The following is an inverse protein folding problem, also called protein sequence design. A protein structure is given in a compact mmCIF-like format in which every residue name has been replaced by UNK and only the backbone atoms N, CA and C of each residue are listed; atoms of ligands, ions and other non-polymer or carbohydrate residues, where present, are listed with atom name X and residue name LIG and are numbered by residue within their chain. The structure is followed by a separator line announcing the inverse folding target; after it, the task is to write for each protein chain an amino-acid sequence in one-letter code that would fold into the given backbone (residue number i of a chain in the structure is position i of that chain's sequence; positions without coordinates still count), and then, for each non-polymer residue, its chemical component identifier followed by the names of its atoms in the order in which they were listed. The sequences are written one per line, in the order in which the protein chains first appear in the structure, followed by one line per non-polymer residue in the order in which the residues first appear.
data_IF_986869088240
#
_entry.id   IF_986869088240
#
_cell.length_a   1.000
_cell.length_b   1.000
_cell.length_c   1.000
_cell.angle_alpha   90.00
_cell.angle_beta   90.00
_cell.angle_gamma   90.00
#
_symmetry.space_group_name_H-M   'P 1'
#
loop_
_entity.id
_entity.type
_entity.pdbx_description
1 polymer ?
#
# COMPACT_ATOMS: atom_id res chain seq x y z
N UNK A 1 -21.94 -3.92 -6.19
CA UNK A 1 -21.33 -2.59 -6.78
C UNK A 1 -22.09 -1.71 -5.84
N UNK A 2 -21.37 -1.48 -4.73
CA UNK A 2 -22.03 -0.31 -3.97
C UNK A 2 -21.94 1.33 -4.99
N UNK A 3 -22.84 1.77 -5.14
CA UNK A 3 -23.00 2.96 -5.88
C UNK A 3 -22.16 4.19 -4.51
N UNK A 4 -21.14 4.99 -5.02
CA UNK A 4 -20.76 6.30 -4.42
C UNK A 4 -21.88 7.42 -4.62
N UNK A 5 -22.54 7.31 -3.14
CA UNK A 5 -23.94 8.60 -3.48
C UNK A 5 -22.66 9.86 -3.17
N UNK A 6 -23.27 10.96 -3.77
CA UNK A 6 -22.23 12.09 -3.78
C UNK A 6 -23.11 13.05 -2.36
N UNK A 7 -21.86 13.09 -1.58
CA UNK A 7 -22.69 13.48 -0.34
C UNK A 7 -22.79 15.05 -0.53
N UNK A 8 -23.94 15.43 -0.89
CA UNK A 8 -24.08 16.99 -1.61
C UNK A 8 -24.37 17.46 -0.09
N UNK A 9 -23.24 18.17 0.65
CA UNK A 9 -23.62 18.90 1.86
C UNK A 9 -22.78 19.14 2.46
N UNK A 10 -21.38 18.53 2.18
CA UNK A 10 -19.96 18.69 3.21
C UNK A 10 -18.98 19.62 2.16
N UNK A 11 -18.18 20.34 2.39
CA UNK A 11 -16.79 20.54 2.15
C UNK A 11 -15.83 20.13 3.09
N UNK A 12 -14.86 19.48 2.96
CA UNK A 12 -13.44 19.56 3.55
C UNK A 12 -12.67 20.84 3.49
N UNK A 13 -12.74 21.38 4.71
CA UNK A 13 -11.66 22.48 4.84
C UNK A 13 -10.27 22.25 5.75
N UNK A 14 -9.18 22.78 5.03
CA UNK A 14 -8.13 22.73 5.79
C UNK A 14 -8.11 23.58 6.49
N UNK A 15 -7.23 23.26 7.66
CA UNK A 15 -7.19 24.46 8.37
C UNK A 15 -5.16 23.87 8.95
N UNK A 16 -4.46 24.75 8.80
CA UNK A 16 -3.52 24.99 8.80
C UNK A 16 -3.11 25.38 10.66
N UNK A 17 -2.34 24.28 11.60
CA UNK A 17 -1.90 24.61 12.82
C UNK A 17 -0.44 25.39 12.38
N UNK A 18 0.15 26.56 13.55
CA UNK A 18 1.29 27.38 13.11
C UNK A 18 2.23 26.86 12.39
N UNK A 19 2.42 25.59 12.23
CA UNK A 19 3.86 24.98 11.76
C UNK A 19 4.12 24.92 10.11
N UNK A 20 2.99 24.80 9.22
CA UNK A 20 3.19 24.41 7.96
C UNK A 20 2.82 25.76 7.04
N UNK A 21 3.59 26.40 6.21
CA UNK A 21 3.27 27.33 5.45
C UNK A 21 1.98 26.88 4.59
N UNK A 22 1.50 27.64 3.37
CA UNK A 22 0.31 27.38 3.04
C UNK A 22 0.89 27.02 1.46
N UNK A 23 -0.09 25.74 1.11
CA UNK A 23 0.75 25.19 0.13
C UNK A 23 1.95 24.31 -0.06
N UNK A 24 1.88 23.53 1.28
CA UNK A 24 2.62 22.39 1.61
C UNK A 24 1.96 21.31 0.97
N UNK A 25 0.99 21.25 1.05
CA UNK A 25 -0.31 20.01 0.86
C UNK A 25 -1.24 20.56 0.53
N UNK A 26 -1.99 19.46 -0.71
CA UNK A 26 -3.70 20.24 -0.84
C UNK A 26 -4.76 19.27 -0.42
N UNK A 27 -5.92 19.63 -0.52
CA UNK A 27 -6.85 18.81 0.08
C UNK A 27 -8.40 19.04 -0.85
N UNK A 28 -8.99 18.19 -1.33
CA UNK A 28 -9.76 17.99 -2.09
C UNK A 28 -10.90 18.02 -1.47
N UNK A 29 -11.67 19.44 -1.30
CA UNK A 29 -12.92 19.97 -0.40
C UNK A 29 -14.13 19.16 -0.92
N UNK A 30 -14.19 18.31 -1.87
CA UNK A 30 -15.44 17.10 -1.99
C UNK A 30 -14.94 15.61 -1.30
N UNK A 31 -13.94 15.22 -1.75
CA UNK A 31 -13.49 13.79 -1.22
C UNK A 31 -12.32 13.44 -0.25
N UNK A 32 -11.94 14.55 0.46
CA UNK A 32 -11.02 15.03 1.48
C UNK A 32 -10.06 13.91 0.74
N UNK A 33 -9.24 14.00 -0.44
CA UNK A 33 -8.21 13.52 -0.67
C UNK A 33 -7.11 14.39 -0.16
N UNK A 34 -5.64 14.26 0.48
CA UNK A 34 -4.35 14.60 0.34
C UNK A 34 -3.84 14.67 -0.28
N UNK A 35 -3.04 15.85 -1.43
CA UNK A 35 -2.05 15.43 -1.83
C UNK A 35 -1.05 16.22 -1.70
N UNK A 36 0.54 15.64 -2.12
CA UNK A 36 1.69 16.74 -2.58
C UNK A 36 1.63 17.99 -2.79
N UNK A 37 2.06 19.11 -3.11
CA UNK A 37 2.01 20.06 -3.24
C UNK A 37 3.49 20.91 -3.37
N UNK A 38 4.42 20.58 -2.96
CA UNK A 38 5.92 20.39 -3.13
C UNK A 38 6.53 20.43 -3.84
N UNK A 39 6.92 20.65 -4.78
CA UNK A 39 8.56 19.33 -5.31
C UNK A 39 9.53 18.62 -4.63
N UNK A 40 9.54 19.92 -3.34
CA UNK A 40 10.64 19.10 -2.37
C UNK A 40 10.06 19.44 -0.99
N UNK A 41 10.21 18.28 -0.22
CA UNK A 41 10.23 17.96 1.23
C UNK A 41 11.31 17.42 2.03
N UNK A 42 11.55 18.11 3.17
CA UNK A 42 13.08 18.37 4.21
C UNK A 42 13.13 16.12 4.23
N UNK A 43 13.78 15.33 4.15
CA UNK A 43 14.30 14.20 4.14
C UNK A 43 14.23 14.28 5.84
N UNK A 44 13.76 13.13 6.54
CA UNK A 44 13.38 13.20 7.97
C UNK A 44 12.49 14.11 8.86
N UNK A 45 11.64 14.55 8.12
CA UNK A 45 10.33 15.94 8.78
C UNK A 45 9.23 14.99 8.91
N UNK A 46 8.44 15.11 9.46
CA UNK A 46 7.38 14.79 9.99
C UNK A 46 6.13 15.83 9.58
N UNK A 47 5.52 16.20 8.58
CA UNK A 47 4.42 16.94 8.40
C UNK A 47 3.11 16.82 8.91
N UNK A 48 2.49 17.64 9.68
CA UNK A 48 0.77 17.67 10.01
C UNK A 48 -0.07 18.49 9.36
N UNK A 49 -0.92 17.55 8.97
CA UNK A 49 -2.41 18.27 7.85
C UNK A 49 -3.29 17.92 9.08
N UNK A 50 -3.86 19.00 8.92
CA UNK A 50 -5.17 19.05 10.00
C UNK A 50 -6.39 19.69 8.84
N UNK A 51 -7.52 18.25 8.95
CA UNK A 51 -8.67 18.27 8.29
C UNK A 51 -10.22 18.22 8.83
N UNK A 52 -10.28 18.93 8.79
CA UNK A 52 -11.95 19.45 9.08
C UNK A 52 -13.16 19.09 7.68
N UNK A 53 -14.42 18.57 7.96
CA UNK A 53 -15.48 18.53 7.83
C UNK A 53 -16.59 19.96 8.08
N UNK A 54 -17.05 20.45 6.79
CA UNK A 54 -18.15 21.46 7.17
C UNK A 54 -19.26 20.96 6.39
N UNK A 55 -20.37 20.77 7.28
CA UNK A 55 -21.71 20.80 6.68
C UNK A 55 -22.16 22.14 6.09
N UNK A 56 -23.01 22.21 5.00
CA UNK A 56 -23.43 23.13 4.78
C UNK A 56 -24.55 23.57 4.50
N UNK A 57 -25.72 22.13 4.91
CA UNK A 57 -26.66 22.21 5.11
C UNK A 57 -27.26 23.24 5.93
N UNK A 58 -26.98 23.08 7.17
CA UNK A 58 -27.94 23.83 8.20
C UNK A 58 -27.67 25.37 8.34
N UNK A 59 -28.35 26.10 7.77
CA UNK A 59 -28.73 27.42 7.76
C UNK A 59 -28.81 28.04 9.06
N UNK A 60 -28.86 27.24 10.37
CA UNK A 60 -29.44 27.58 11.73
C UNK A 60 -27.49 28.15 12.46
N UNK A 61 -27.62 29.35 12.74
CA UNK A 61 -25.93 29.75 13.30
C UNK A 61 -25.65 28.93 14.75
N UNK A 62 -26.70 28.31 15.34
CA UNK A 62 -26.74 27.92 16.85
C UNK A 62 -26.57 25.93 16.85
N UNK A 63 -26.35 25.74 15.56
CA UNK A 63 -25.85 24.13 15.21
C UNK A 63 -24.44 24.11 14.99
N UNK A 64 -23.75 23.85 15.10
CA UNK A 64 -22.21 23.07 15.02
C UNK A 64 -21.94 22.52 13.43
N UNK A 65 -21.59 23.03 12.43
CA UNK A 65 -21.64 22.54 11.26
C UNK A 65 -19.99 22.42 10.89
N UNK A 66 -19.42 22.02 11.78
CA UNK A 66 -18.08 21.43 11.91
C UNK A 66 -17.47 20.32 12.49
N UNK A 67 -17.21 19.20 11.88
CA UNK A 67 -16.38 18.00 12.61
C UNK A 67 -15.63 18.46 13.55
N UNK A 68 -15.18 17.21 14.51
CA UNK A 68 -13.72 17.06 15.18
C UNK A 68 -12.69 17.09 13.47
N UNK A 69 -11.43 17.85 14.32
CA UNK A 69 -10.40 17.71 13.90
C UNK A 69 -9.62 16.07 13.14
N UNK A 70 -9.19 16.00 12.16
CA UNK A 70 -8.25 14.79 12.02
C UNK A 70 -7.07 15.40 11.76
N UNK A 71 -6.10 14.48 12.27
CA UNK A 71 -4.91 14.87 11.89
C UNK A 71 -3.98 13.80 11.18
N UNK A 72 -3.46 14.27 10.15
CA UNK A 72 -2.38 13.29 9.13
C UNK A 72 -1.41 13.60 9.41
N UNK A 73 -0.26 12.66 9.82
CA UNK A 73 0.67 12.86 10.11
C UNK A 73 1.93 12.26 8.87
N UNK A 74 2.80 12.84 7.91
CA UNK A 74 3.22 12.62 7.02
C UNK A 74 4.48 12.84 7.17
N UNK A 75 5.80 10.95 7.07
CA UNK A 75 7.12 11.59 7.18
C UNK A 75 7.74 11.65 5.74
N UNK A 76 8.83 12.96 5.46
CA UNK A 76 9.16 13.12 4.17
C UNK A 76 10.22 11.79 4.63
N UNK A 77 10.66 10.68 4.24
CA UNK A 77 11.68 10.05 4.37
C UNK A 77 11.73 9.24 2.70
N UNK A 78 12.64 8.33 2.90
CA UNK A 78 12.59 7.02 1.27
C UNK A 78 11.43 6.13 1.86
N UNK A 79 10.87 6.23 0.78
CA UNK A 79 9.43 5.04 0.39
C UNK A 79 10.30 3.95 -0.07
N UNK A 80 10.03 2.90 1.26
CA UNK A 80 10.43 1.70 0.83
C UNK A 80 9.94 1.47 -0.42
N UNK A 81 10.08 0.12 -1.41
CA UNK A 81 9.65 -0.56 -1.92
C UNK A 81 8.57 -1.16 -1.80
N UNK A 82 7.29 -0.66 -3.13
CA UNK A 82 6.53 -1.24 -2.77
C UNK A 82 5.62 -2.41 -3.36
N UNK A 83 5.30 -3.70 -3.38
CA UNK A 83 3.89 -4.33 -3.83
C UNK A 83 3.04 -3.75 -4.60
N UNK A 84 2.93 -3.89 -5.86
CA UNK A 84 1.76 -3.13 -6.94
C UNK A 84 0.11 -3.52 -6.25
N UNK A 85 -0.01 -4.31 -5.54
CA UNK A 85 -0.81 -4.86 -4.45
C UNK A 85 -0.43 -4.91 -3.33
N UNK A 86 -1.88 -4.88 -2.30
CA UNK A 86 -1.27 -5.26 -0.69
C UNK A 86 -1.48 -6.33 -0.52
N UNK A 87 -2.25 -7.27 -1.27
CA UNK A 87 -2.61 -8.60 -1.09
C UNK A 87 -2.76 -9.38 -2.82
N UNK A 88 -2.50 -10.59 -2.94
CA UNK A 88 -2.84 -11.36 -4.33
C UNK A 88 -3.36 -12.72 -4.01
N UNK A 89 -4.60 -12.95 -4.44
CA UNK A 89 -5.08 -14.38 -4.45
C UNK A 89 -5.41 -14.94 -5.86
N UNK A 90 -4.27 -16.28 -5.59
CA UNK A 90 -4.26 -16.61 -6.95
C UNK A 90 -5.17 -18.16 -6.38
N UNK A 91 -5.60 -19.02 -7.29
CA UNK A 91 -6.34 -19.85 -7.59
C UNK A 91 -5.63 -20.96 -8.73
N UNK A 92 -4.96 -22.30 -7.94
CA UNK A 92 -4.01 -22.75 -8.58
C UNK A 92 -4.94 -24.06 -8.72
N UNK A 93 -4.95 -24.57 -10.38
CA UNK A 93 -5.65 -26.24 -10.60
C UNK A 93 -4.60 -26.97 -10.27
N UNK A 94 -5.09 -28.66 -10.03
CA UNK A 94 -4.26 -29.66 -8.94
C UNK A 94 -3.18 -30.47 -10.36
N UNK A 95 -3.77 -30.23 -11.91
CA UNK A 95 -2.87 -30.48 -13.05
C UNK A 95 -1.76 -29.61 -13.03
N UNK A 96 -1.75 -28.48 -12.36
CA UNK A 96 -0.76 -27.71 -12.75
C UNK A 96 0.59 -28.95 -12.35
N UNK A 97 1.76 -28.27 -13.38
CA UNK A 97 2.67 -28.99 -13.21
C UNK A 97 3.52 -28.20 -12.62
N UNK A 98 4.95 -28.90 -12.27
CA UNK A 98 5.86 -28.56 -11.14
C UNK A 98 7.36 -27.52 -12.34
N UNK A 99 7.36 -26.52 -11.52
CA UNK A 99 8.48 -25.27 -12.01
C UNK A 99 7.32 -24.45 -13.10
N UNK A 100 6.12 -24.86 -13.19
CA UNK A 100 5.34 -23.88 -14.02
C UNK A 100 4.93 -22.46 -13.17
N UNK A 101 4.67 -21.14 -14.01
CA UNK A 101 4.55 -19.88 -13.07
C UNK A 101 2.85 -19.92 -13.03
N UNK A 102 2.74 -19.40 -11.89
CA UNK A 102 1.35 -19.41 -10.63
C UNK A 102 1.08 -17.92 -10.73
N UNK A 103 2.39 -16.84 -10.49
CA UNK A 103 1.66 -15.62 -10.47
C UNK A 103 2.82 -15.23 -10.60
N UNK A 104 2.50 -13.99 -11.23
CA UNK A 104 3.57 -12.50 -10.85
C UNK A 104 3.86 -11.92 -9.97
N UNK A 105 4.43 -11.27 -9.50
CA UNK A 105 4.04 -10.42 -8.05
C UNK A 105 5.12 -8.87 -8.77
N UNK A 106 4.82 -7.68 -8.57
CA UNK A 106 5.81 -6.38 -9.23
C UNK A 106 5.61 -6.16 -7.70
N UNK A 107 6.87 -5.10 -7.79
CA UNK A 107 7.27 -4.44 -6.41
C UNK A 107 7.65 -3.11 -7.69
N UNK A 108 7.67 -1.76 -6.16
CA UNK A 108 8.42 -0.40 -7.55
C UNK A 108 9.24 -0.19 -6.27
N UNK A 109 10.01 0.10 -6.99
CA UNK A 109 11.42 1.33 -6.02
C UNK A 109 11.02 2.61 -6.19
N UNK A 110 10.88 3.13 -5.17
CA UNK A 110 10.91 4.42 -5.24
C UNK A 110 12.28 5.37 -5.22
N UNK A 111 12.76 5.16 -4.99
CA UNK A 111 14.36 5.40 -4.48
C UNK A 111 14.48 6.30 -6.31
N UNK A 112 15.05 8.36 -5.38
CA UNK A 112 14.93 8.85 -6.77
C UNK A 112 16.39 8.36 -7.35
N UNK A 113 16.29 8.00 -8.67
CA UNK A 113 17.17 7.74 -10.15
C UNK A 113 17.81 9.12 -10.15
N UNK A 114 18.89 9.48 -9.20
CA UNK A 114 20.05 10.90 -9.80
C UNK A 114 20.73 10.23 -11.16
N UNK A 115 21.20 10.85 -11.76
CA UNK A 115 22.25 10.87 -12.82
C UNK A 115 23.27 10.14 -12.59
N UNK A 116 23.88 9.56 -11.64
CA UNK A 116 25.08 8.35 -10.54
C UNK A 116 24.39 7.23 -10.44
N UNK A 117 22.80 7.00 -10.35
CA UNK A 117 22.62 5.96 -9.55
C UNK A 117 21.15 5.08 -10.22
N UNK A 118 21.66 3.72 -10.24
CA UNK A 118 20.25 3.37 -10.59
C UNK A 118 19.21 3.18 -9.65
N UNK A 119 18.29 2.68 -9.55
CA UNK A 119 17.36 2.63 -8.28
C UNK A 119 17.64 1.54 -7.43
N UNK A 120 18.29 0.61 -7.79
CA UNK A 120 18.83 -0.61 -7.04
C UNK A 120 18.13 -1.63 -7.58
N UNK A 121 18.84 -2.85 -7.98
CA UNK A 121 17.82 -3.98 -8.10
C UNK A 121 17.35 -4.53 -7.14
N UNK A 122 16.03 -4.87 -7.09
CA UNK A 122 14.68 -5.46 -6.38
C UNK A 122 15.30 -6.83 -6.73
N UNK A 123 15.23 -7.34 -5.08
CA UNK A 123 15.53 -8.83 -4.85
C UNK A 123 14.40 -9.49 -3.96
N UNK A 124 13.24 -10.37 -4.89
CA UNK A 124 12.38 -11.12 -4.07
C UNK A 124 12.44 -12.51 -2.96
N UNK A 125 11.62 -12.35 -2.01
CA UNK A 125 12.22 -13.49 -1.45
C UNK A 125 10.75 -13.64 -1.14
N UNK A 126 10.07 -15.18 -0.53
CA UNK A 126 9.25 -15.66 -0.32
C UNK A 126 8.84 -16.37 0.89
N UNK A 127 7.91 -16.08 1.67
CA UNK A 127 8.30 -17.22 2.87
C UNK A 127 6.52 -17.85 3.46
N UNK A 128 6.41 -18.51 4.17
CA UNK A 128 5.29 -18.83 4.93
C UNK A 128 4.86 -18.07 5.81
N UNK A 129 3.56 -17.75 5.87
CA UNK A 129 3.44 -16.69 6.91
C UNK A 129 2.48 -17.56 8.20
N UNK A 130 3.62 -17.33 9.06
CA UNK A 130 3.76 -18.16 10.41
C UNK A 130 3.77 -17.63 11.80
N UNK A 131 4.03 -17.78 12.65
CA UNK A 131 3.79 -16.98 13.40
C UNK A 131 4.79 -15.77 14.16
N UNK A 132 6.21 -15.62 12.81
CA UNK A 132 7.10 -14.55 12.46
C UNK A 132 7.88 -14.67 13.49
N UNK A 133 8.34 -15.91 14.29
CA UNK A 133 9.88 -16.02 14.78
C UNK A 133 10.77 -16.38 13.97
N UNK A 134 10.05 -17.51 12.70
CA UNK A 134 11.07 -17.53 11.64
C UNK A 134 10.68 -17.46 10.63
N UNK A 135 11.17 -17.57 9.34
CA UNK A 135 11.02 -17.43 8.24
C UNK A 135 11.56 -18.29 7.30
N UNK A 136 10.68 -18.87 7.35
CA UNK A 136 10.33 -20.17 6.59
C UNK A 136 10.36 -20.32 5.17
N UNK A 137 10.91 -20.73 4.03
CA UNK A 137 10.84 -20.83 2.78
C UNK A 137 9.24 -21.84 2.33
N UNK A 138 8.49 -21.82 1.25
CA UNK A 138 7.43 -22.28 0.88
C UNK A 138 7.65 -23.48 0.61
N UNK A 139 7.27 -24.66 1.13
CA UNK A 139 7.42 -26.24 0.38
C UNK A 139 6.76 -26.31 -1.06
N UNK A 140 5.87 -25.36 -0.96
CA UNK A 140 4.98 -25.77 -2.47
C UNK A 140 5.25 -24.93 -3.88
N UNK A 141 6.03 -23.38 -3.43
CA UNK A 141 6.00 -22.10 -4.07
C UNK A 141 7.88 -21.81 -3.67
N UNK A 142 8.26 -21.46 -5.05
CA UNK A 142 9.55 -20.33 -5.52
C UNK A 142 8.91 -18.81 -5.79
N UNK A 143 9.86 -18.01 -5.70
CA UNK A 143 9.80 -17.19 -6.60
C UNK A 143 10.97 -16.62 -6.92
N UNK A 144 11.13 -16.31 -7.89
CA UNK A 144 12.82 -15.65 -9.35
C UNK A 144 12.89 -14.29 -8.33
N UNK A 145 13.93 -14.49 -8.39
CA UNK A 145 14.49 -13.52 -7.14
C UNK A 145 14.88 -11.69 -8.00
N UNK A 146 14.80 -11.97 -9.13
CA UNK A 146 15.01 -10.61 -9.96
C UNK A 146 13.84 -10.33 -10.71
N UNK A 147 12.64 -11.50 -10.57
CA UNK A 147 11.94 -10.72 -11.51
C UNK A 147 10.43 -10.96 -11.16
N UNK A 148 10.31 -11.30 -9.67
CA UNK A 148 9.04 -11.78 -8.99
C UNK A 148 8.00 -12.44 -9.67
N UNK A 149 8.61 -13.80 -10.36
CA UNK A 149 7.33 -14.74 -11.00
C UNK A 149 7.59 -15.90 -9.56
N UNK A 150 6.40 -15.88 -9.34
CA UNK A 150 6.29 -17.10 -8.69
C UNK A 150 5.76 -18.69 -9.56
N UNK A 151 6.88 -20.11 -8.93
CA UNK A 151 6.31 -21.09 -9.79
C UNK A 151 5.88 -22.39 -8.66
N UNK A 152 5.39 -23.45 -8.92
CA UNK A 152 4.87 -24.39 -8.30
C UNK A 152 6.35 -25.37 -8.17
N UNK A 153 6.78 -25.42 -6.77
CA UNK A 153 7.80 -26.48 -6.59
C UNK A 153 7.33 -27.99 -6.35
N UNK A 154 6.31 -28.06 -5.59
CA UNK A 154 5.44 -29.26 -5.47
C UNK A 154 4.47 -29.70 -6.02
N UNK A 155 4.22 -30.60 -6.46
CA UNK A 155 2.16 -31.39 -6.90
C UNK A 155 1.21 -30.81 -5.96
N UNK A 156 0.37 -30.51 -6.37
CA UNK A 156 -1.14 -29.89 -5.75
C UNK A 156 -1.88 -31.32 -5.85
N UNK A 157 -2.43 -31.84 -4.65
CA UNK A 157 -3.48 -33.30 -5.17
C UNK A 157 -4.50 -32.65 -4.26
N UNK A 158 -5.87 -32.12 -4.85
CA UNK A 158 -6.81 -32.05 -4.17
C UNK A 158 -7.54 -33.39 -3.50
N UNK A 159 -6.90 -34.22 -3.99
CA UNK A 159 -7.78 -35.82 -2.84
C UNK A 159 -6.91 -36.00 -1.82
N UNK A 160 -5.91 -35.35 -1.73
CA UNK A 160 -4.74 -35.86 -0.59
C UNK A 160 -5.25 -34.76 0.67
N UNK A 161 -5.93 -34.90 1.70
CA UNK A 161 -5.91 -35.07 2.60
C UNK A 161 -4.81 -34.36 3.56
N UNK A 162 -3.65 -34.44 3.60
CA UNK A 162 -2.52 -34.17 3.77
C UNK A 162 -2.48 -33.02 3.46
N UNK A 163 -2.47 -32.27 2.46
CA UNK A 163 -1.76 -31.74 1.32
C UNK A 163 -2.70 -30.22 2.11
N UNK A 164 -2.01 -29.09 2.37
CA UNK A 164 -2.84 -27.88 2.34
C UNK A 164 -3.39 -27.26 0.98
N UNK A 165 -4.76 -26.91 1.11
CA UNK A 165 -5.54 -26.52 0.34
C UNK A 165 -5.22 -24.65 -0.19
N UNK A 166 -5.51 -24.28 1.19
CA UNK A 166 -4.78 -23.06 1.18
C UNK A 166 -3.71 -22.44 1.91
N UNK A 167 -2.59 -21.84 1.04
CA UNK A 167 -0.99 -21.20 1.34
C UNK A 167 -1.38 -19.97 1.81
N UNK A 168 -0.33 -19.25 2.49
CA UNK A 168 -0.83 -17.55 2.89
C UNK A 168 0.89 -17.45 3.17
N UNK A 169 1.39 -16.85 2.64
CA UNK A 169 2.55 -16.68 1.86
C UNK A 169 2.99 -15.14 2.46
N UNK A 170 4.11 -14.30 2.92
CA UNK A 170 4.41 -13.38 2.45
C UNK A 170 5.77 -13.10 2.01
N UNK A 171 5.42 -12.13 0.84
CA UNK A 171 6.25 -11.71 0.09
C UNK A 171 7.15 -10.66 0.69
N UNK A 172 8.62 -10.49 0.65
CA UNK A 172 9.26 -9.59 0.69
C UNK A 172 10.55 -9.27 -0.33
N UNK A 173 11.19 -7.83 0.04
CA UNK A 173 12.00 -7.73 -0.81
C UNK A 173 12.66 -6.59 -0.38
N UNK A 174 14.20 -6.42 -0.86
CA UNK A 174 15.55 -5.88 -0.58
C UNK A 174 16.04 -5.41 -1.56
N UNK A 175 16.85 -4.03 -1.61
CA UNK A 175 17.69 -3.00 -2.58
C UNK A 175 18.67 -4.30 -2.04
N UNK A 176 19.06 -4.43 -3.25
CA UNK A 176 21.04 -5.06 -3.27
C UNK A 176 21.75 -4.03 -3.38
#
# INVERSE_FOLDING_TARGET
MKQHENLHGFDVIKRFGNFLADGTFTVDSITGVVRTAQKHYNPGETYRVFVQARDRTPTDPTLSQESEIAVLEIYAGDRAPQFAKQQYSIGIPEDTEVENSVADVKAHSFKPVDERRSKGDLRYSLYVDGNGIEREPSRYFTIGEANGVIHLKKRIDFDDETQLRNHKLIGLFSLS
#
